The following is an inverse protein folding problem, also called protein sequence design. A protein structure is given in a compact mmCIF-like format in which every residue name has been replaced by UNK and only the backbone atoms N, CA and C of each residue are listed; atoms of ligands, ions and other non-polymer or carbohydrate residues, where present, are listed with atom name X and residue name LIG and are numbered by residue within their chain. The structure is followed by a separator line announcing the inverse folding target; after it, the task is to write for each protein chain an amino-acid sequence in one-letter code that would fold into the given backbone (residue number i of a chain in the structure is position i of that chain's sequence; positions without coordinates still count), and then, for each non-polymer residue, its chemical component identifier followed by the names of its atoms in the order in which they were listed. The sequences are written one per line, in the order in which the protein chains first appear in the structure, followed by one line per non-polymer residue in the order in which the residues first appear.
data_IF_634713630821
#
_entry.id   IF_634713630821
#
_cell.length_a   1.000
_cell.length_b   1.000
_cell.length_c   1.000
_cell.angle_alpha   90.00
_cell.angle_beta   90.00
_cell.angle_gamma   90.00
#
_symmetry.space_group_name_H-M   'P 1'
#
loop_
_entity.id
_entity.type
_entity.pdbx_description
1 polymer ?
#
# COMPACT_ATOMS: atom_id res chain seq x y z
N UNK A 1 -4.80 32.59 0.89
CA UNK A 1 -5.36 31.32 1.22
C UNK A 1 -6.30 30.53 0.39
N UNK A 2 -5.60 28.90 0.22
CA UNK A 2 -6.65 28.35 -0.11
C UNK A 2 -8.04 28.27 -0.27
N UNK A 3 -8.38 28.16 -0.92
CA UNK A 3 -10.23 27.78 -0.40
C UNK A 3 -9.92 26.52 -0.13
N UNK A 4 -11.06 26.54 0.65
CA UNK A 4 -11.30 25.30 2.00
C UNK A 4 -10.40 23.71 1.01
N UNK A 5 -9.91 22.88 1.49
CA UNK A 5 -8.91 21.98 1.32
C UNK A 5 -9.51 20.46 1.59
N UNK A 6 -10.84 20.22 2.11
CA UNK A 6 -11.82 19.52 2.47
C UNK A 6 -13.20 19.70 2.54
N UNK A 7 -13.85 18.67 2.20
CA UNK A 7 -15.31 18.58 2.10
C UNK A 7 -16.51 18.71 3.17
N UNK A 8 -15.82 18.44 4.75
CA UNK A 8 -16.44 18.76 5.61
C UNK A 8 -17.53 20.14 5.62
N UNK A 9 -18.20 20.25 7.20
CA UNK A 9 -18.54 21.14 7.14
C UNK A 9 -19.08 21.91 8.72
N UNK A 10 -19.12 20.82 9.30
CA UNK A 10 -19.06 21.21 11.07
C UNK A 10 -18.10 21.33 11.51
N UNK A 11 -16.89 20.16 10.81
CA UNK A 11 -15.44 19.95 11.46
C UNK A 11 -14.50 20.61 10.49
N UNK A 12 -13.97 21.90 10.60
CA UNK A 12 -13.24 22.86 9.71
C UNK A 12 -11.72 21.97 9.34
N UNK A 13 -11.49 21.42 10.66
CA UNK A 13 -9.60 20.69 10.21
C UNK A 13 -10.21 19.15 9.97
N UNK A 14 -11.61 18.61 9.69
CA UNK A 14 -11.72 17.12 9.11
C UNK A 14 -11.73 17.60 7.01
N UNK A 15 -11.36 16.41 6.79
CA UNK A 15 -11.14 15.95 5.37
C UNK A 15 -13.26 16.40 4.91
N UNK A 16 -13.45 15.55 5.82
CA UNK A 16 -15.41 14.67 5.65
C UNK A 16 -15.90 15.26 7.29
N UNK A 17 -16.99 15.40 7.53
CA UNK A 17 -17.45 15.38 9.00
C UNK A 17 -17.56 14.04 9.25
N UNK A 18 -17.02 13.57 10.54
CA UNK A 18 -17.22 12.15 11.07
C UNK A 18 -19.14 11.42 10.95
N UNK A 19 -19.48 11.83 11.18
CA UNK A 19 -21.33 11.64 10.64
C UNK A 19 -21.52 11.09 9.32
N UNK A 20 -20.51 12.05 8.14
CA UNK A 20 -20.82 11.50 6.61
C UNK A 20 -19.45 10.68 6.31
N UNK A 21 -18.47 10.28 7.16
CA UNK A 21 -17.44 9.76 7.09
C UNK A 21 -17.55 7.78 6.91
N UNK A 22 -17.99 7.53 5.42
CA UNK A 22 -18.08 5.70 5.59
C UNK A 22 -17.39 5.11 5.90
N UNK A 23 -15.92 5.37 6.58
CA UNK A 23 -15.16 4.73 7.20
C UNK A 23 -15.39 4.93 8.95
N UNK A 24 -16.16 5.66 9.05
CA UNK A 24 -16.67 5.83 10.84
C UNK A 24 -17.82 5.17 10.74
N UNK A 25 -17.91 3.99 10.74
CA UNK A 25 -18.91 3.36 11.21
C UNK A 25 -19.23 3.33 12.74
N UNK A 26 -20.57 3.78 13.17
CA UNK A 26 -21.19 3.76 14.52
C UNK A 26 -21.27 2.20 15.01
N UNK A 27 -20.72 1.20 14.38
CA UNK A 27 -20.83 -0.12 14.75
C UNK A 27 -19.65 -0.44 15.86
N UNK A 28 -19.59 -1.68 16.21
CA UNK A 28 -18.21 -2.22 17.27
C UNK A 28 -17.32 -2.15 16.41
N UNK A 29 -16.25 -2.11 16.91
CA UNK A 29 -14.73 -2.63 15.89
C UNK A 29 -14.56 -4.03 16.03
N UNK A 30 -13.81 -4.00 14.63
CA UNK A 30 -13.39 -5.72 14.56
C UNK A 30 -13.39 -6.06 15.43
N UNK A 31 -13.20 -7.13 15.76
CA UNK A 31 -12.88 -8.44 16.63
C UNK A 31 -12.07 -9.32 16.25
N UNK A 32 -10.38 -9.44 16.94
CA UNK A 32 -9.27 -10.01 16.61
C UNK A 32 -8.60 -9.65 15.67
N UNK A 33 -7.10 -10.12 15.15
CA UNK A 33 -6.17 -9.19 14.04
C UNK A 33 -6.49 -9.58 12.54
N UNK A 34 -7.50 -10.15 12.32
CA UNK A 34 -7.92 -10.38 11.16
C UNK A 34 -8.43 -9.59 10.79
N UNK A 35 -10.06 -9.06 11.40
CA UNK A 35 -10.98 -8.77 10.95
C UNK A 35 -10.48 -6.89 11.23
N UNK A 36 -9.79 -6.84 12.31
CA UNK A 36 -8.97 -5.15 12.37
C UNK A 36 -7.81 -5.27 11.35
N UNK A 37 -7.01 -6.07 10.83
CA UNK A 37 -6.12 -6.33 9.34
C UNK A 37 -7.03 -5.55 7.83
N UNK A 38 -8.27 -6.71 7.90
CA UNK A 38 -8.91 -6.19 7.31
C UNK A 38 -9.90 -4.66 6.18
N UNK A 39 -10.27 -4.57 7.92
CA UNK A 39 -11.07 -3.09 8.33
C UNK A 39 -10.29 -2.12 7.91
N UNK A 40 -8.52 -2.31 8.50
CA UNK A 40 -7.59 -0.97 8.04
C UNK A 40 -7.76 -0.92 6.76
N UNK A 41 -7.16 -2.16 5.77
CA UNK A 41 -7.06 -2.46 4.24
C UNK A 41 -8.36 -1.66 3.57
N UNK A 42 -9.45 -1.69 3.92
CA UNK A 42 -10.79 -1.59 3.02
C UNK A 42 -10.87 0.23 3.84
N UNK A 43 -10.39 0.63 4.72
CA UNK A 43 -10.80 2.07 4.73
C UNK A 43 -9.22 2.70 4.32
N UNK A 44 -8.27 1.89 4.16
CA UNK A 44 -6.94 3.21 3.20
C UNK A 44 -7.48 3.00 1.66
N UNK A 45 -7.94 1.46 1.45
CA UNK A 45 -8.42 1.60 -0.17
C UNK A 45 -9.64 2.68 -0.64
N UNK A 46 -10.64 2.83 0.58
CA UNK A 46 -11.87 3.62 0.66
C UNK A 46 -11.08 5.09 0.47
N UNK A 47 -9.64 5.51 1.26
CA UNK A 47 -9.29 6.88 1.46
C UNK A 47 -8.81 7.51 0.05
N UNK A 48 -8.26 6.12 -0.44
CA UNK A 48 -7.51 7.02 -1.45
C UNK A 48 -8.32 7.39 -3.09
N UNK A 49 -9.89 6.30 -3.25
CA UNK A 49 -10.89 6.78 -3.89
C UNK A 49 -11.46 7.90 -3.62
N UNK A 50 -11.53 8.28 -2.24
CA UNK A 50 -12.16 9.90 -1.64
C UNK A 50 -11.52 10.63 -2.22
N UNK A 51 -9.69 10.54 -2.58
CA UNK A 51 -8.99 11.69 -2.04
C UNK A 51 -9.06 12.41 -4.23
N UNK A 52 -9.54 11.15 -4.64
CA UNK A 52 -9.43 10.71 -5.64
C UNK A 52 -11.25 11.56 -6.88
N UNK A 53 -11.75 11.49 -5.68
CA UNK A 53 -13.21 11.70 -6.48
C UNK A 53 -13.29 13.43 -7.06
N UNK A 54 -13.99 13.22 -7.75
CA UNK A 54 -14.31 14.63 -8.66
C UNK A 54 -13.32 14.84 -9.26
N UNK A 55 -12.11 14.56 -9.66
CA UNK A 55 -11.19 14.63 -10.12
C UNK A 55 -11.58 14.66 -11.53
N UNK A 56 -10.86 15.94 -12.17
CA UNK A 56 -10.86 15.93 -13.91
C UNK A 56 -9.28 15.09 -14.29
N UNK A 57 -9.26 14.55 -15.30
CA UNK A 57 -7.50 13.85 -16.45
C UNK A 57 -6.51 14.52 -15.47
N UNK A 58 -6.72 16.07 -15.82
CA UNK A 58 -5.35 16.98 -15.47
C UNK A 58 -5.14 17.06 -13.80
N UNK A 59 -5.92 16.71 -13.23
CA UNK A 59 -5.49 16.86 -11.94
C UNK A 59 -4.93 16.03 -11.08
N UNK A 60 -4.92 14.45 -11.70
CA UNK A 60 -3.93 13.40 -11.07
C UNK A 60 -3.24 13.24 -11.83
N UNK A 61 -2.93 13.25 -13.00
CA UNK A 61 -1.71 13.60 -13.89
C UNK A 61 -0.73 14.79 -13.36
N UNK A 62 -1.23 15.57 -12.93
CA UNK A 62 -0.08 17.11 -12.37
C UNK A 62 1.33 15.86 -10.89
N UNK A 63 2.10 16.44 -11.45
CA UNK A 63 2.96 16.07 -10.44
C UNK A 63 3.04 17.26 -9.14
N UNK A 64 3.29 16.06 -8.28
CA UNK A 64 2.98 16.89 -7.14
C UNK A 64 4.27 18.17 -6.30
N UNK A 65 5.38 17.43 -6.86
CA UNK A 65 6.54 17.84 -6.69
C UNK A 65 7.50 17.80 -7.76
N UNK A 66 8.01 19.02 -8.62
CA UNK A 66 8.71 18.80 -9.79
C UNK A 66 10.56 18.93 -8.94
N UNK A 67 11.47 18.42 -9.33
CA UNK A 67 11.44 17.23 -10.54
C UNK A 67 10.77 16.39 -10.56
N UNK A 68 10.48 15.42 -9.24
CA UNK A 68 9.75 14.14 -8.84
C UNK A 68 8.65 13.97 -10.21
N UNK A 69 8.78 12.47 -10.47
CA UNK A 69 7.69 12.22 -11.50
C UNK A 69 6.62 11.59 -10.79
N UNK A 70 6.35 11.60 -9.78
CA UNK A 70 5.12 11.40 -8.98
C UNK A 70 4.00 12.25 -8.68
N UNK A 71 2.68 11.47 -9.10
CA UNK A 71 1.66 11.98 -9.29
C UNK A 71 0.64 11.08 -9.01
N UNK A 72 -0.68 12.02 -8.56
CA UNK A 72 -1.97 11.19 -7.53
C UNK A 72 -2.42 9.62 -8.96
N UNK A 73 -2.62 10.18 -10.30
CA UNK A 73 -2.76 8.76 -10.95
C UNK A 73 -1.47 8.03 -10.72
N UNK A 74 0.24 8.44 -11.07
CA UNK A 74 1.27 7.55 -10.83
C UNK A 74 1.08 6.83 -9.60
N UNK A 75 0.36 7.38 -8.49
CA UNK A 75 -0.18 6.73 -6.93
C UNK A 75 -1.19 5.96 -7.18
N UNK A 76 -2.12 5.89 -7.93
CA UNK A 76 -2.88 4.82 -8.10
C UNK A 76 -2.43 3.58 -9.29
N UNK A 77 -1.53 4.00 -9.84
CA UNK A 77 -0.80 2.41 -10.72
C UNK A 77 0.03 1.84 -9.89
N UNK A 78 0.79 2.62 -9.29
CA UNK A 78 1.71 2.16 -7.99
C UNK A 78 0.86 0.95 -7.35
N UNK A 79 -0.19 1.54 -6.89
CA UNK A 79 -0.92 1.03 -5.72
C UNK A 79 -1.77 -0.56 -6.16
N UNK A 80 -1.85 -0.19 -7.70
CA UNK A 80 -2.14 -1.76 -8.48
C UNK A 80 -1.05 -1.96 -8.41
N UNK A 81 0.46 -2.28 -8.83
CA UNK A 81 1.20 -2.99 -8.81
C UNK A 81 1.89 -3.73 -7.20
N UNK A 82 1.30 -2.98 -6.21
CA UNK A 82 1.99 -3.61 -4.57
C UNK A 82 0.78 -4.06 -4.43
N UNK A 83 -0.70 -3.98 -4.91
CA UNK A 83 -1.75 -5.42 -4.72
C UNK A 83 -1.32 -6.45 -5.54
N UNK A 84 -0.76 -6.41 -6.51
CA UNK A 84 -0.02 -7.25 -7.83
C UNK A 84 1.79 -8.28 -6.90
N UNK A 85 2.04 -6.91 -6.54
CA UNK A 85 3.12 -7.77 -5.57
C UNK A 85 3.39 -8.36 -4.47
N UNK A 86 2.19 -7.55 -3.50
CA UNK A 86 2.27 -8.55 -2.29
C UNK A 86 1.77 -9.87 -2.34
N UNK A 87 0.73 -10.38 -3.72
CA UNK A 87 0.03 -11.65 -3.75
C UNK A 87 0.98 -12.75 -4.49
N UNK A 88 2.39 -11.93 -4.63
CA UNK A 88 3.22 -13.17 -5.10
C UNK A 88 3.47 -13.76 -3.83
N UNK A 89 4.06 -13.01 -3.15
CA UNK A 89 4.47 -13.36 -1.45
C UNK A 89 3.63 -14.73 -1.25
N UNK A 90 2.03 -14.81 -1.49
CA UNK A 90 1.22 -15.80 -1.49
C UNK A 90 1.19 -17.11 -2.53
N UNK A 91 1.77 -16.62 -3.09
CA UNK A 91 1.83 -18.12 -4.55
C UNK A 91 2.97 -18.66 -4.84
N UNK A 92 2.80 -19.73 -5.28
CA UNK A 92 4.24 -20.98 -5.34
C UNK A 92 5.41 -20.93 -6.49
N UNK A 93 3.98 -19.94 -7.85
CA UNK A 93 4.45 -19.59 -9.32
C UNK A 93 5.30 -18.50 -9.16
N UNK A 94 5.12 -17.81 -8.71
CA UNK A 94 6.62 -16.34 -8.43
C UNK A 94 5.91 -15.49 -8.87
N UNK A 95 6.68 -14.12 -8.95
CA UNK A 95 5.82 -12.86 -9.51
C UNK A 95 5.26 -12.90 -10.85
N UNK A 96 4.13 -12.34 -10.95
CA UNK A 96 3.35 -12.09 -12.06
C UNK A 96 4.18 -10.59 -13.02
N UNK A 97 3.99 -10.82 -14.13
CA UNK A 97 4.43 -9.85 -14.94
C UNK A 97 4.39 -8.09 -14.50
N UNK A 98 4.91 -7.51 -14.55
CA UNK A 98 4.80 -5.61 -14.03
C UNK A 98 3.33 -5.24 -15.05
N UNK A 99 2.23 -4.72 -14.51
CA UNK A 99 1.19 -4.22 -14.99
C UNK A 99 2.08 -2.64 -16.31
N UNK A 100 2.61 -2.31 -15.77
CA UNK A 100 3.42 -0.73 -16.03
C UNK A 100 4.53 -0.63 -16.38
N UNK A 101 5.52 -1.73 -16.20
CA UNK A 101 7.09 -1.96 -16.95
C UNK A 101 7.87 -1.69 -15.60
N UNK A 102 8.89 -0.97 -16.37
CA UNK A 102 10.39 -1.03 -15.35
C UNK A 102 10.45 -0.46 -14.33
N UNK A 103 11.47 -0.14 -13.86
CA UNK A 103 11.64 0.77 -12.84
C UNK A 103 10.63 2.50 -12.91
N UNK A 104 9.94 2.83 -11.61
CA UNK A 104 9.07 3.92 -11.90
C UNK A 104 8.27 4.01 -13.09
N UNK A 105 7.93 3.33 -13.57
CA UNK A 105 6.90 3.06 -15.29
C UNK A 105 5.46 3.40 -14.64
N UNK A 106 5.31 3.42 -13.23
CA UNK A 106 4.13 3.79 -12.98
C UNK A 106 3.68 5.12 -12.58
N UNK A 107 5.14 5.86 -12.36
CA UNK A 107 4.63 7.50 -12.71
C UNK A 107 5.54 8.26 -13.81
N UNK A 108 6.46 7.26 -14.80
CA UNK A 108 6.53 8.36 -15.85
C UNK A 108 5.70 7.90 -16.75
N UNK A 109 4.45 6.99 -16.90
CA UNK A 109 3.57 7.26 -17.91
C UNK A 109 2.61 7.73 -17.49
N UNK A 110 2.06 8.44 -16.40
CA UNK A 110 1.09 9.09 -15.97
C UNK A 110 0.72 10.39 -16.80
N UNK A 111 -0.13 10.38 -17.79
CA UNK A 111 -0.06 11.56 -18.75
C UNK A 111 -1.70 11.75 -18.58
N UNK A 112 -2.30 13.02 -18.79
CA UNK A 112 -3.47 13.87 -18.29
C UNK A 112 -4.19 13.44 -19.32
N UNK A 113 -4.71 12.21 -19.33
CA UNK A 113 -6.00 10.88 -20.77
C UNK A 113 -6.88 10.67 -19.91
N UNK A 114 -8.04 10.77 -20.04
CA UNK A 114 -9.21 10.43 -19.07
C UNK A 114 -8.77 8.49 -19.23
N UNK A 115 -8.37 8.50 -20.46
CA UNK A 115 -8.50 6.53 -20.94
C UNK A 115 -7.58 6.39 -19.75
N UNK A 116 -6.19 7.17 -19.85
CA UNK A 116 -5.25 5.93 -18.34
C UNK A 116 -5.74 6.26 -17.12
N UNK A 117 -6.31 7.23 -16.60
CA UNK A 117 -6.93 7.63 -15.13
C UNK A 117 -8.08 6.17 -15.07
N UNK A 118 -9.37 6.21 -16.16
CA UNK A 118 -10.36 5.12 -16.11
C UNK A 118 -9.35 3.60 -16.13
N UNK A 119 -8.80 3.28 -17.05
CA UNK A 119 -7.53 2.34 -16.83
C UNK A 119 -7.21 2.19 -15.36
N UNK A 120 -6.27 3.39 -15.19
CA UNK A 120 -5.83 2.75 -13.46
C UNK A 120 -6.41 2.22 -12.59
N UNK A 121 -7.52 3.36 -12.45
CA UNK A 121 -8.63 2.74 -11.18
C UNK A 121 -9.26 1.12 -12.04
N UNK A 122 -9.55 0.79 -12.95
CA UNK A 122 -9.95 -0.47 -13.39
C UNK A 122 -8.76 -1.60 -13.07
N UNK A 123 -7.30 -1.42 -12.98
CA UNK A 123 -6.62 -2.36 -12.90
C UNK A 123 -6.41 -2.32 -11.47
N UNK A 124 -6.46 -0.98 -10.42
CA UNK A 124 -6.63 -1.07 -9.02
C UNK A 124 -7.77 -2.07 -8.60
N UNK A 125 -8.67 -1.76 -8.86
CA UNK A 125 -9.69 -2.39 -8.29
C UNK A 125 -9.68 -4.03 -8.57
N UNK A 126 -8.84 -4.64 -9.82
CA UNK A 126 -9.18 -6.12 -10.13
C UNK A 126 -8.14 -6.28 -9.42
N UNK A 127 -6.64 -5.41 -9.51
CA UNK A 127 -5.50 -6.18 -8.07
C UNK A 127 -6.32 -6.22 -7.14
N UNK A 128 -7.04 -5.60 -6.76
CA UNK A 128 -7.49 -5.58 -5.63
C UNK A 128 -8.27 -6.42 -5.06
N UNK A 129 -9.46 -6.89 -5.76
CA UNK A 129 -10.23 -7.84 -5.92
C UNK A 129 -9.66 -9.38 -5.74
N UNK A 130 -8.36 -9.40 -6.72
CA UNK A 130 -7.69 -10.83 -6.74
C UNK A 130 -6.52 -10.54 -5.30
N UNK A 131 -6.26 -9.79 -4.94
CA UNK A 131 -5.47 -10.03 -3.43
C UNK A 131 -6.76 -10.16 -2.74
N UNK A 132 -8.14 -10.17 -2.47
CA UNK A 132 -8.91 -10.16 -1.72
C UNK A 132 -9.50 -11.90 -1.70
N UNK A 133 -9.60 -12.00 -2.78
CA UNK A 133 -9.80 -13.48 -3.34
C UNK A 133 -8.27 -14.31 -2.74
N UNK A 134 -7.46 -14.29 -3.14
CA UNK A 134 -5.96 -14.65 -2.11
C UNK A 134 -6.15 -14.74 -0.82
N UNK A 135 -6.64 -13.49 -0.27
CA UNK A 135 -6.61 -13.57 1.01
C UNK A 135 -7.85 -14.55 1.40
N UNK A 136 -8.85 -14.71 1.14
CA UNK A 136 -9.83 -15.51 1.72
C UNK A 136 -9.72 -16.49 1.95
N UNK A 137 -8.69 -17.33 1.20
CA UNK A 137 -8.57 -19.01 1.24
C UNK A 137 -7.69 -18.85 2.82
N UNK A 138 -6.76 -17.67 3.28
CA UNK A 138 -5.99 -17.87 4.77
C UNK A 138 -6.80 -17.35 5.57
N UNK A 139 -7.69 -18.08 6.91
CA UNK A 139 -8.30 -17.65 7.57
C UNK A 139 -7.74 -17.43 9.43
N UNK A 140 -6.07 -17.87 9.43
CA UNK A 140 -5.19 -18.08 10.25
C UNK A 140 -4.03 -16.91 9.48
N UNK A 141 -3.39 -16.08 10.40
CA UNK A 141 -2.85 -15.28 9.95
C UNK A 141 -1.17 -15.63 10.79
N UNK A 142 -1.24 -16.66 11.42
CA UNK A 142 0.18 -17.53 11.72
C UNK A 142 0.33 -18.51 10.27
N UNK A 143 -0.51 -18.85 9.44
CA UNK A 143 -0.32 -19.77 8.51
C UNK A 143 0.65 -19.71 7.58
N UNK A 144 1.74 -20.83 7.49
CA UNK A 144 3.04 -20.57 6.67
C UNK A 144 2.66 -20.69 5.27
N UNK A 145 2.29 -19.61 4.83
CA UNK A 145 2.49 -19.34 3.00
C UNK A 145 3.39 -19.10 2.55
N UNK A 146 3.28 -19.16 0.87
CA UNK A 146 4.46 -19.09 0.09
C UNK A 146 5.67 -20.00 0.12
N UNK A 147 6.82 -19.40 -0.82
CA UNK A 147 7.87 -19.93 -0.83
C UNK A 147 9.20 -19.46 0.57
N UNK A 148 9.11 -20.81 1.30
CA UNK A 148 10.04 -20.19 2.41
C UNK A 148 11.21 -19.30 2.14
N UNK A 149 11.38 -18.26 2.92
CA UNK A 149 12.19 -17.44 3.02
C UNK A 149 13.95 -17.22 2.60
N UNK A 150 14.67 -17.20 1.55
CA UNK A 150 15.68 -17.15 1.93
C UNK A 150 16.42 -15.98 1.63
N UNK A 151 17.04 -15.56 2.81
CA UNK A 151 17.50 -14.40 2.92
C UNK A 151 18.19 -13.54 1.95
N UNK A 152 18.48 -13.92 0.67
CA UNK A 152 19.02 -13.02 -0.50
C UNK A 152 18.03 -12.17 -0.83
N UNK A 153 16.46 -13.73 -1.01
CA UNK A 153 15.28 -12.92 -1.96
C UNK A 153 15.17 -11.34 -1.34
N UNK A 154 15.35 -11.18 -0.07
CA UNK A 154 14.47 -9.71 0.63
C UNK A 154 15.27 -8.70 -0.27
N UNK A 155 16.75 -8.70 -0.38
CA UNK A 155 17.52 -7.56 -0.97
C UNK A 155 17.23 -7.49 -2.64
N UNK A 156 16.93 -8.52 -3.15
CA UNK A 156 16.36 -8.51 -4.26
C UNK A 156 14.85 -7.57 -4.78
N UNK A 157 13.57 -8.21 -3.71
CA UNK A 157 12.41 -7.73 -4.00
C UNK A 157 12.33 -6.11 -2.98
N UNK A 158 13.10 -5.73 -2.09
CA UNK A 158 13.10 -4.05 -1.47
C UNK A 158 13.90 -3.55 -1.47
N UNK A 159 14.83 -2.96 -2.72
CA UNK A 159 16.28 -2.59 -2.50
C UNK A 159 15.85 -1.19 -2.42
N UNK A 160 14.86 -0.45 -1.17
CA UNK A 160 14.34 0.79 -0.95
C UNK A 160 13.99 0.93 0.56
N UNK A 161 14.45 -0.51 1.42
CA UNK A 161 13.85 -0.39 2.36
C UNK A 161 15.13 -0.04 3.74
N UNK A 162 15.63 1.16 4.30
CA UNK A 162 16.34 1.61 4.89
C UNK A 162 16.66 0.81 6.15
N UNK A 163 15.86 0.00 6.26
CA UNK A 163 15.60 -0.47 7.89
C UNK A 163 16.46 -1.38 8.50
N UNK A 164 17.28 -1.69 8.21
CA UNK A 164 18.33 -2.67 8.26
C UNK A 164 19.32 -2.52 8.38
N UNK A 165 19.94 -1.32 8.26
CA UNK A 165 21.35 -1.20 8.43
C UNK A 165 21.96 -0.99 9.82
N UNK A 166 21.21 -1.53 10.58
CA UNK A 166 21.21 -1.19 11.89
C UNK A 166 21.72 -2.85 12.80
N UNK A 167 21.26 -4.09 12.39
CA UNK A 167 21.39 -4.96 13.39
C UNK A 167 22.53 -5.94 13.08
N UNK A 168 23.59 -5.07 12.23
CA UNK A 168 25.17 -6.11 12.23
C UNK A 168 26.02 -6.03 13.42
N UNK A 169 24.94 -6.93 14.48
CA UNK A 169 25.88 -7.25 15.56
C UNK A 169 25.85 -8.61 15.67
N UNK A 170 26.98 -9.07 15.18
CA UNK A 170 27.81 -10.66 15.31
C UNK A 170 27.80 -10.84 16.94
N UNK A 171 27.12 -12.12 17.49
CA UNK A 171 27.72 -12.17 19.02
C UNK A 171 28.98 -12.62 18.96
N UNK A 172 29.95 -11.56 19.55
CA UNK A 172 31.30 -12.15 19.90
C UNK A 172 31.20 -13.05 21.18
N UNK A 173 31.32 -14.55 21.29
CA UNK A 173 31.41 -14.93 22.59
C UNK A 173 32.69 -14.28 23.56
N UNK A 174 32.20 -13.57 24.11
CA UNK A 174 32.59 -12.92 25.45
C UNK A 174 32.50 -13.71 26.73
N UNK A 175 33.35 -14.94 26.89
CA UNK A 175 33.97 -15.25 28.09
C UNK A 175 33.67 -14.47 29.03
N UNK A 176 33.27 -14.09 30.27
CA UNK A 176 32.69 -13.06 31.07
C UNK A 176 33.40 -14.79 32.25
N UNK A 177 34.80 -14.54 32.69
CA UNK A 177 35.08 -15.68 34.14
C UNK A 177 34.75 -14.71 35.00
N UNK A 178 33.25 -15.01 35.69
CA UNK A 178 33.21 -14.61 37.24
C UNK A 178 33.69 -15.68 37.97
N UNK A 179 35.10 -14.80 38.56
CA UNK A 179 35.58 -15.54 39.83
C UNK A 179 34.86 -15.01 41.28
N UNK A 180 34.48 -15.84 41.94
CA UNK A 180 34.12 -15.34 42.77
C UNK A 180 34.81 -15.17 44.23
N UNK A 181 35.31 -14.28 44.96
CA UNK A 181 36.12 -14.68 45.45
C UNK A 181 36.01 -15.75 46.84
#
# INVERSE_FOLDING_TARGET
MPERWGQARIHPDMWVDPGDDPRNTAGVSPDGELATVRDYLKDYRLTLLMKCEGLGAAEPARRSVPPSTMSLLGLVRHLAEVERDWRTWLRPDGPAPKLYGGTDADFEGAAAEQALVDGAFADLAREQAATDAALAAHRDLGERVGRGMRRRAWRAAFPWCPLWSVTRGTPRPTRVAIRVP
#
